data_IF_712809391471
#
_entry.id   IF_712809391471
#
_cell.length_a   1.000
_cell.length_b   1.000
_cell.length_c   1.000
_cell.angle_alpha   90.00
_cell.angle_beta   90.00
_cell.angle_gamma   90.00
#
_symmetry.space_group_name_H-M   'P 1'
#
loop_
_entity.id
_entity.type
_entity.pdbx_description
1 polymer ?
#
# COMPACT_ATOMS: atom_id res chain seq x y z
N UNK A 1 20.25 17.13 -28.09
CA UNK A 1 19.49 17.07 -26.42
C UNK A 1 20.29 17.52 -25.96
N UNK A 2 20.38 18.32 -24.89
CA UNK A 2 21.15 19.08 -23.91
C UNK A 2 20.86 17.54 -22.64
N UNK A 3 21.77 16.94 -22.13
CA UNK A 3 22.04 15.79 -21.16
C UNK A 3 21.37 16.74 -20.07
N UNK A 4 20.26 15.71 -19.38
CA UNK A 4 19.18 16.01 -17.95
C UNK A 4 20.40 16.05 -17.07
N UNK A 5 20.42 17.22 -16.13
CA UNK A 5 21.27 16.99 -14.91
C UNK A 5 20.64 16.04 -14.10
N UNK A 6 21.86 15.32 -13.14
CA UNK A 6 21.90 14.39 -12.54
C UNK A 6 20.60 14.63 -11.48
N UNK A 7 20.48 15.80 -10.74
CA UNK A 7 19.62 16.47 -10.15
C UNK A 7 18.31 16.37 -10.72
N UNK A 8 18.04 16.79 -11.76
CA UNK A 8 16.98 16.70 -13.02
C UNK A 8 16.10 15.39 -13.02
N UNK A 9 17.30 14.55 -13.19
CA UNK A 9 16.86 12.99 -13.35
C UNK A 9 16.75 12.25 -11.88
N UNK A 10 17.19 12.84 -10.77
CA UNK A 10 16.47 12.29 -9.53
C UNK A 10 15.26 12.91 -8.89
N UNK A 11 14.98 13.97 -9.73
CA UNK A 11 13.83 14.59 -9.08
C UNK A 11 12.51 13.69 -10.36
N UNK A 12 12.84 13.28 -11.79
CA UNK A 12 12.07 13.06 -12.17
C UNK A 12 11.64 11.48 -12.15
N UNK A 13 13.16 10.79 -11.68
CA UNK A 13 12.48 9.04 -11.08
C UNK A 13 11.66 9.48 -9.90
N UNK A 14 11.74 10.50 -8.77
CA UNK A 14 10.89 10.25 -7.36
C UNK A 14 9.53 10.81 -7.86
N UNK A 15 9.26 11.78 -9.05
CA UNK A 15 8.10 11.64 -9.79
C UNK A 15 7.08 10.69 -10.48
N UNK A 16 8.26 9.93 -11.11
CA UNK A 16 7.56 8.92 -11.43
C UNK A 16 7.43 7.71 -10.51
N UNK A 17 7.96 7.85 -9.06
CA UNK A 17 7.60 6.33 -8.22
C UNK A 17 6.50 7.19 -7.64
N UNK A 18 6.05 8.56 -7.11
CA UNK A 18 5.23 8.78 -6.50
C UNK A 18 3.55 8.67 -7.43
N UNK A 19 3.65 8.78 -8.96
CA UNK A 19 2.69 8.77 -9.89
C UNK A 19 2.30 7.47 -9.74
N UNK A 20 3.27 6.64 -9.94
CA UNK A 20 3.24 5.16 -9.53
C UNK A 20 1.90 4.85 -8.54
N UNK A 21 2.61 4.74 -7.12
CA UNK A 21 2.34 4.68 -6.04
C UNK A 21 1.03 5.14 -6.06
N UNK A 22 0.37 6.06 -6.12
CA UNK A 22 -0.69 6.15 -6.85
C UNK A 22 -2.08 5.84 -7.70
N UNK A 23 -1.16 5.40 -8.81
CA UNK A 23 -1.63 4.63 -9.90
C UNK A 23 -2.04 3.42 -9.83
N UNK A 24 -0.78 2.54 -9.20
CA UNK A 24 -1.41 1.29 -8.67
C UNK A 24 -2.13 1.27 -7.69
N UNK A 25 -2.49 1.79 -6.98
CA UNK A 25 -3.06 1.74 -5.40
C UNK A 25 -4.62 2.19 -5.87
N UNK A 26 -4.92 2.85 -7.13
CA UNK A 26 -6.29 2.80 -8.08
C UNK A 26 -6.33 1.93 -9.10
N UNK A 27 -5.39 1.63 -9.62
CA UNK A 27 -6.27 0.82 -11.33
C UNK A 27 -5.36 -0.34 -10.98
N UNK A 28 -4.42 -1.10 -9.81
CA UNK A 28 -4.12 -2.14 -9.93
C UNK A 28 -3.00 -1.94 -10.51
N UNK A 29 -2.05 -3.08 -10.38
CA UNK A 29 -0.35 -3.27 -11.01
C UNK A 29 -0.76 -3.67 -12.46
N UNK A 30 -1.68 -4.43 -12.90
CA UNK A 30 -1.98 -4.89 -14.39
C UNK A 30 -2.79 -4.35 -15.05
N UNK A 31 -3.47 -2.85 -13.99
CA UNK A 31 -4.84 -2.18 -14.75
C UNK A 31 -4.23 -1.18 -15.35
N UNK A 32 -2.64 -0.26 -15.09
CA UNK A 32 -2.18 0.26 -15.81
C UNK A 32 -0.77 -0.21 -16.44
N UNK A 33 -0.62 0.49 -17.62
CA UNK A 33 0.66 0.56 -18.42
C UNK A 33 1.78 1.54 -18.08
N UNK A 34 2.97 1.36 -18.18
CA UNK A 34 4.30 2.03 -18.04
C UNK A 34 4.16 3.41 -18.88
N UNK A 35 3.67 3.37 -20.01
CA UNK A 35 3.36 4.53 -20.72
C UNK A 35 2.28 5.24 -20.08
N UNK A 36 1.37 4.94 -19.80
CA UNK A 36 0.34 5.76 -18.92
C UNK A 36 0.78 6.35 -17.66
N UNK A 37 1.35 5.27 -17.09
CA UNK A 37 2.34 6.21 -15.95
C UNK A 37 2.87 7.26 -16.50
N UNK A 38 4.59 7.44 -17.62
CA UNK A 38 5.31 8.06 -17.93
C UNK A 38 4.45 9.44 -18.31
N UNK A 39 3.30 8.98 -18.93
CA UNK A 39 2.27 10.16 -19.10
C UNK A 39 1.71 11.10 -18.23
N UNK A 40 1.73 10.51 -17.51
CA UNK A 40 1.02 11.12 -16.07
C UNK A 40 2.65 11.63 -15.09
N UNK A 41 3.59 11.04 -15.28
CA UNK A 41 4.31 11.71 -14.74
C UNK A 41 5.21 13.07 -15.68
N UNK A 42 4.46 13.17 -16.69
CA UNK A 42 4.81 14.32 -17.82
C UNK A 42 6.32 13.81 -18.19
N UNK A 43 6.37 12.89 -18.96
CA UNK A 43 7.82 12.12 -19.18
C UNK A 43 7.46 11.17 -20.36
N UNK A 44 8.39 11.07 -21.28
CA UNK A 44 8.22 10.51 -22.54
C UNK A 44 8.48 8.89 -22.30
N UNK A 45 7.65 7.67 -22.58
CA UNK A 45 8.14 6.48 -22.82
C UNK A 45 9.00 5.83 -22.45
N UNK A 46 9.89 6.24 -23.28
CA UNK A 46 11.55 5.78 -23.45
C UNK A 46 12.15 5.94 -22.63
N UNK A 47 11.67 7.31 -21.43
CA UNK A 47 12.78 7.66 -20.38
C UNK A 47 12.63 6.48 -19.51
N UNK A 48 11.50 5.99 -19.03
CA UNK A 48 11.39 4.63 -18.10
C UNK A 48 13.00 3.86 -17.91
N UNK A 49 13.15 3.30 -19.15
CA UNK A 49 14.02 2.38 -19.44
C UNK A 49 15.18 3.17 -19.24
N UNK A 50 15.83 4.05 -19.04
CA UNK A 50 16.62 4.80 -18.29
C UNK A 50 16.56 5.41 -16.88
N UNK A 51 15.72 4.46 -16.56
CA UNK A 51 15.19 4.68 -15.02
C UNK A 51 15.33 3.81 -13.87
N UNK A 52 14.19 2.17 -14.71
CA UNK A 52 14.34 1.38 -14.02
C UNK A 52 14.18 0.71 -15.06
N UNK A 53 14.55 -0.72 -14.58
CA UNK A 53 14.55 -2.10 -15.13
C UNK A 53 13.60 -2.90 -15.78
N UNK A 54 12.58 -2.87 -14.79
CA UNK A 54 11.28 -2.96 -15.36
C UNK A 54 10.07 -2.43 -14.31
N UNK A 55 8.90 -3.12 -14.74
CA UNK A 55 7.19 -2.60 -14.34
C UNK A 55 7.64 -2.89 -12.72
N UNK A 56 7.85 -4.26 -12.57
CA UNK A 56 8.42 -4.77 -11.03
C UNK A 56 8.97 -3.98 -9.93
N UNK A 57 10.09 -3.67 -10.68
CA UNK A 57 11.07 -2.82 -10.00
C UNK A 57 10.26 -1.25 -9.37
N UNK A 58 9.86 -0.81 -10.72
CA UNK A 58 8.98 0.19 -10.43
C UNK A 58 7.92 0.12 -9.22
N UNK A 59 7.07 -1.00 -9.21
CA UNK A 59 6.27 -1.65 -8.09
C UNK A 59 6.14 -1.24 -7.06
N UNK A 60 7.69 -1.94 -7.01
CA UNK A 60 8.23 -2.14 -5.53
C UNK A 60 8.73 -0.93 -5.07
N UNK A 61 9.19 -0.09 -5.88
CA UNK A 61 10.10 1.33 -5.20
C UNK A 61 8.46 2.56 -4.84
N UNK A 62 7.52 2.16 -5.70
CA UNK A 62 6.23 2.92 -5.72
C UNK A 62 5.64 1.92 -4.33
N UNK A 63 5.60 0.92 -4.20
CA UNK A 63 5.13 0.09 -3.10
C UNK A 63 5.92 0.51 -1.52
N UNK A 64 7.47 0.75 -1.58
CA UNK A 64 7.76 1.52 -0.42
C UNK A 64 7.65 2.79 -0.19
N UNK A 65 7.31 3.60 -1.15
CA UNK A 65 7.00 5.00 -0.58
C UNK A 65 5.48 5.11 -0.76
N UNK A 66 4.65 4.07 -0.99
CA UNK A 66 3.65 3.91 -0.15
C UNK A 66 3.32 3.85 1.46
N UNK A 67 4.17 2.60 1.77
CA UNK A 67 4.27 2.02 2.95
C UNK A 67 5.01 3.58 3.92
N UNK A 68 6.09 4.40 3.35
CA UNK A 68 6.66 5.22 4.22
C UNK A 68 5.48 6.21 4.31
N UNK A 69 4.38 6.55 3.49
CA UNK A 69 3.32 7.72 3.91
C UNK A 69 2.24 7.47 5.15
N UNK A 70 2.15 6.13 5.03
CA UNK A 70 0.65 5.72 5.80
C UNK A 70 1.02 5.60 6.96
N UNK A 71 2.10 5.75 7.93
CA UNK A 71 1.91 5.22 9.65
C UNK A 71 2.64 5.98 10.20
N UNK A 72 1.66 7.15 10.28
CA UNK A 72 2.09 8.48 11.69
C UNK A 72 1.23 8.50 12.48
N UNK A 73 1.69 8.78 13.86
CA UNK A 73 1.39 8.46 15.03
C UNK A 73 1.25 7.24 15.77
N UNK A 74 -0.14 7.00 16.59
CA UNK A 74 -0.24 6.09 17.66
C UNK A 74 -0.54 5.03 17.37
N UNK A 75 -0.36 3.83 17.65
CA UNK A 75 -1.19 2.21 16.89
C UNK A 75 -2.44 2.93 16.83
N UNK A 76 -3.13 3.67 18.35
CA UNK A 76 -4.78 3.93 18.05
C UNK A 76 -5.22 4.92 16.88
N UNK A 77 -4.06 5.82 16.75
CA UNK A 77 -3.87 6.94 15.22
C UNK A 77 -4.68 6.53 14.24
N UNK A 78 -3.32 5.13 14.25
CA UNK A 78 -2.94 3.90 12.79
C UNK A 78 -4.24 3.31 12.85
N UNK A 79 -5.19 2.92 13.73
CA UNK A 79 -6.00 2.11 13.43
C UNK A 79 -7.30 2.91 13.21
N UNK A 80 -7.32 4.03 13.70
CA UNK A 80 -8.56 4.96 13.46
C UNK A 80 -8.78 5.48 11.79
N UNK A 81 -7.81 6.02 11.74
CA UNK A 81 -7.15 6.28 10.04
C UNK A 81 -7.38 5.00 8.90
N UNK A 82 -6.97 3.74 9.55
CA UNK A 82 -6.94 2.64 8.19
C UNK A 82 -8.47 2.22 8.41
N UNK A 83 -9.39 2.35 9.29
CA UNK A 83 -11.22 2.13 9.25
C UNK A 83 -11.47 3.65 9.72
N UNK A 84 -11.34 3.99 8.36
CA UNK A 84 -12.26 5.20 8.07
C UNK A 84 -12.77 5.05 6.86
N UNK A 85 -14.02 5.80 6.41
CA UNK A 85 -14.46 5.82 4.97
C UNK A 85 -13.85 6.71 3.91
N UNK A 86 -12.49 7.61 4.50
CA UNK A 86 -11.53 8.23 3.40
C UNK A 86 -10.83 6.98 2.85
N UNK A 87 -10.44 6.62 3.80
CA UNK A 87 -9.47 4.93 3.52
C UNK A 87 -10.00 4.40 2.44
N UNK A 88 -11.30 3.98 2.99
CA UNK A 88 -11.82 3.00 1.89
C UNK A 88 -11.97 3.69 0.41
N UNK A 89 -12.95 4.86 0.36
CA UNK A 89 -12.76 5.56 -0.99
C UNK A 89 -11.64 6.08 -1.68
N UNK A 90 -10.29 6.50 -0.95
CA UNK A 90 -9.53 7.06 -1.82
C UNK A 90 -8.55 6.01 -1.93
N UNK A 91 -8.50 4.49 -2.65
CA UNK A 91 -7.40 3.53 -2.30
C UNK A 91 -6.06 4.43 -3.13
N UNK A 92 -5.97 5.43 -3.91
CA UNK A 92 -4.69 5.83 -4.31
C UNK A 92 -3.81 7.12 -3.18
N UNK A 93 -4.19 7.36 -1.85
CA UNK A 93 -3.69 7.43 -0.55
C UNK A 93 -3.75 6.35 0.33
N UNK A 94 -4.31 5.31 0.58
CA UNK A 94 -4.69 4.53 1.32
C UNK A 94 -3.32 3.38 1.44
N UNK A 95 -3.57 2.57 2.20
CA UNK A 95 -2.49 1.44 2.59
C UNK A 95 -2.28 0.95 1.47
N UNK A 96 -1.16 0.36 1.01
CA UNK A 96 -0.98 -0.59 -0.40
C UNK A 96 -1.27 -1.64 0.17
N UNK A 97 -1.31 -2.09 0.55
CA UNK A 97 -1.69 -3.87 1.52
C UNK A 97 -3.09 -3.89 1.07
N UNK A 98 -3.78 -2.88 1.63
CA UNK A 98 -5.56 -3.05 1.21
C UNK A 98 -5.80 -2.88 -0.08
N UNK A 99 -5.00 -1.84 -0.74
CA UNK A 99 -5.37 -1.66 -2.65
C UNK A 99 -4.59 -3.04 -3.41
N UNK A 100 -3.55 -3.37 -2.74
CA UNK A 100 -3.12 -4.03 -3.92
C UNK A 100 -3.09 -5.90 -3.27
N UNK A 101 -3.25 -6.35 -2.41
CA UNK A 101 -3.62 -7.86 -1.99
C UNK A 101 -3.71 -9.17 -3.00
N UNK A 102 -4.62 -8.57 -3.90
CA UNK A 102 -5.26 -9.68 -4.69
C UNK A 102 -4.52 -9.01 -6.00
N UNK A 103 -3.63 -7.85 -6.37
CA UNK A 103 -3.06 -7.47 -7.87
C UNK A 103 -1.77 -9.11 -7.10
N UNK A 104 -1.44 -8.57 -5.96
CA UNK A 104 0.20 -9.23 -5.46
C UNK A 104 0.07 -10.78 -5.26
N UNK A 105 -0.81 -11.28 -5.05
CA UNK A 105 -1.18 -12.78 -4.92
C UNK A 105 -1.00 -13.18 -6.19
N UNK A 106 -1.55 -12.86 -7.45
CA UNK A 106 -1.10 -13.20 -8.73
C UNK A 106 0.02 -13.09 -9.63
N UNK A 107 1.20 -12.26 -8.51
CA UNK A 107 2.01 -12.00 -8.84
C UNK A 107 3.83 -13.14 -8.78
N UNK A 108 4.37 -13.63 -9.02
CA UNK A 108 4.76 -14.75 -9.44
C UNK A 108 5.90 -14.88 -8.24
N UNK A 109 5.91 -15.91 -7.21
CA UNK A 109 6.78 -16.00 -6.11
C UNK A 109 8.32 -15.50 -6.51
N UNK A 110 8.33 -14.50 -5.41
CA UNK A 110 9.58 -14.09 -5.40
C UNK A 110 10.26 -12.54 -6.62
N UNK A 111 8.54 -12.24 -7.27
CA UNK A 111 9.01 -11.07 -7.24
C UNK A 111 8.97 -10.02 -6.87
N UNK A 112 9.67 -8.39 -7.22
CA UNK A 112 10.20 -7.76 -6.16
C UNK A 112 9.25 -7.18 -5.78
N UNK A 113 7.77 -6.87 -5.72
CA UNK A 113 6.38 -6.66 -5.43
C UNK A 113 5.90 -7.40 -4.36
N UNK A 114 6.36 -8.92 -4.27
CA UNK A 114 5.78 -9.90 -3.66
C UNK A 114 6.77 -9.75 -1.88
N UNK A 115 8.38 -9.57 -2.68
CA UNK A 115 9.12 -9.69 -1.42
C UNK A 115 8.82 -8.42 -0.57
N UNK A 116 8.46 -7.13 -0.91
CA UNK A 116 7.83 -5.79 -0.48
C UNK A 116 6.66 -6.06 -0.16
N UNK A 117 5.76 -6.59 -0.07
CA UNK A 117 4.42 -6.88 0.42
C UNK A 117 4.77 -7.58 1.37
N UNK A 118 5.32 -8.37 1.45
CA UNK A 118 5.83 -9.33 2.79
C UNK A 118 6.44 -8.55 3.55
N UNK A 119 7.48 -7.57 3.70
CA UNK A 119 8.07 -6.87 4.48
C UNK A 119 7.30 -5.97 4.91
N UNK A 120 6.01 -5.22 4.30
CA UNK A 120 4.81 -4.25 4.74
C UNK A 120 3.99 -5.05 5.62
N UNK A 121 3.61 -6.38 5.62
CA UNK A 121 2.60 -6.83 6.49
C UNK A 121 3.70 -6.87 7.82
N UNK A 122 4.39 -7.32 7.22
CA UNK A 122 5.74 -7.36 9.15
C UNK A 122 5.68 -6.43 9.41
N UNK A 123 5.67 -4.91 8.70
CA UNK A 123 6.05 -3.72 9.04
C UNK A 123 4.17 -3.18 9.98
N UNK A 124 3.10 -3.09 8.90
CA UNK A 124 1.92 -3.26 9.65
C UNK A 124 1.76 -4.08 11.23
N UNK A 125 2.17 -4.97 11.35
CA UNK A 125 1.95 -5.92 12.04
C UNK A 125 2.84 -5.47 13.45
N UNK A 126 3.84 -5.19 13.41
CA UNK A 126 5.02 -4.52 14.26
C UNK A 126 4.69 -2.98 15.02
N UNK A 127 3.69 -2.08 14.00
CA UNK A 127 3.23 -0.73 14.53
C UNK A 127 1.36 -1.13 15.23
N UNK A 128 1.08 -2.15 15.19
CA UNK A 128 -0.26 -2.73 15.53
C UNK A 128 0.06 -3.82 16.80
N UNK A 129 1.46 -3.75 16.95
CA UNK A 129 1.91 -4.61 18.04
C UNK A 129 1.00 -4.41 19.78
N UNK A 130 0.49 -5.82 20.14
CA UNK A 130 0.34 -5.24 21.30
C UNK A 130 1.47 -5.32 22.34
N UNK A 131 1.49 -4.28 23.43
CA UNK A 131 2.13 -3.79 24.18
C UNK A 131 2.31 -4.46 25.79
N UNK A 132 1.49 -5.34 25.65
CA UNK A 132 1.03 -6.32 26.84
C UNK A 132 1.82 -6.80 26.86
N UNK A 133 2.49 -6.86 28.30
CA UNK A 133 3.82 -7.59 28.69
C UNK A 133 3.69 -9.51 29.16
N UNK A 134 2.63 -9.43 29.51
CA UNK A 134 2.06 -10.82 29.98
C UNK A 134 2.38 -11.84 29.38
N UNK A 135 2.22 -11.94 27.80
CA UNK A 135 2.00 -13.01 26.60
C UNK A 135 3.49 -12.84 26.48
N UNK A 136 3.51 -14.46 25.53
CA UNK A 136 4.70 -14.78 25.36
C UNK A 136 4.81 -14.28 23.60
N UNK A 137 5.77 -14.74 23.21
CA UNK A 137 6.26 -13.39 21.94
C UNK A 137 5.53 -14.16 21.08
N UNK A 138 5.06 -15.62 20.67
CA UNK A 138 4.21 -16.07 19.74
C UNK A 138 2.93 -15.75 19.84
N UNK A 139 2.44 -15.55 21.15
CA UNK A 139 1.01 -15.20 20.85
C UNK A 139 0.79 -13.73 20.51
N UNK A 140 1.57 -12.68 21.17
CA UNK A 140 1.71 -11.19 20.73
C UNK A 140 1.60 -11.50 18.97
N UNK A 141 2.88 -12.40 18.58
CA UNK A 141 3.08 -11.90 17.06
C UNK A 141 1.63 -12.18 16.22
N UNK A 142 0.95 -13.84 16.89
CA UNK A 142 -0.62 -13.89 16.34
C UNK A 142 -1.70 -13.13 16.35
N UNK A 143 -1.80 -12.34 17.24
CA UNK A 143 -2.59 -11.06 17.88
C UNK A 143 -2.64 -9.84 16.87
N UNK A 144 -0.87 -9.45 16.54
CA UNK A 144 -0.69 -8.84 15.44
C UNK A 144 -0.88 -8.63 14.56
N UNK A 145 -0.97 -10.44 13.76
CA UNK A 145 -1.45 -10.55 12.37
C UNK A 145 -3.17 -11.22 12.14
N UNK A 146 -3.44 -10.99 13.79
CA UNK A 146 -4.91 -11.03 13.58
C UNK A 146 -5.20 -9.59 13.39
N UNK A 147 -4.53 -8.47 13.81
CA UNK A 147 -5.17 -7.30 13.87
C UNK A 147 -4.99 -6.96 12.10
N UNK A 148 -3.82 -7.08 11.56
CA UNK A 148 -3.43 -7.03 10.10
C UNK A 148 -4.14 -7.34 9.53
N UNK A 149 -5.12 -8.70 9.10
CA UNK A 149 -5.94 -9.77 8.67
C UNK A 149 -6.98 -9.13 8.73
N UNK A 150 -7.08 -8.36 10.00
CA UNK A 150 -9.03 -7.29 9.89
C UNK A 150 -8.64 -5.74 10.05
N UNK A 151 -7.95 -5.27 9.87
CA UNK A 151 -7.71 -4.26 9.06
C UNK A 151 -7.56 -4.11 7.84
N UNK A 152 -7.13 -5.34 7.07
CA UNK A 152 -6.96 -4.81 5.50
C UNK A 152 -7.92 -5.75 5.04
N UNK A 153 -8.78 -6.77 5.79
CA UNK A 153 -9.82 -7.14 5.30
C UNK A 153 -10.88 -6.36 5.48
N UNK A 154 -11.04 -6.08 6.27
CA UNK A 154 -12.27 -4.67 6.08
C UNK A 154 -12.31 -3.66 5.48
N UNK A 155 -10.96 -3.32 4.88
CA UNK A 155 -11.10 -2.72 3.79
C UNK A 155 -11.15 -2.84 2.69
N UNK A 156 -10.68 -3.80 2.05
CA UNK A 156 -10.61 -4.70 1.40
C UNK A 156 -12.24 -5.05 0.68
N UNK A 157 -13.08 -5.49 2.12
CA UNK A 157 -14.47 -5.96 1.47
C UNK A 157 -15.26 -4.52 1.54
N UNK A 158 -15.07 -3.44 2.48
CA UNK A 158 -15.88 -2.68 2.29
C UNK A 158 -15.45 -1.71 0.74
N UNK A 159 -15.03 -1.64 0.11
CA UNK A 159 -14.00 -1.13 -1.06
C UNK A 159 -15.25 -1.63 -1.83
N UNK A 160 -15.56 -3.67 -1.76
CA UNK A 160 -15.51 -4.44 -2.91
C UNK A 160 -17.62 -4.36 -3.12
N UNK A 161 -18.41 -3.98 -1.79
CA UNK A 161 -19.71 -3.91 -1.70
C UNK A 161 -20.01 -2.17 -2.32
N UNK A 162 -21.50 -2.85 -2.69
CA UNK A 162 -22.08 -1.75 -3.56
C UNK A 162 -23.35 -1.41 -2.78
N UNK A 163 -23.06 -1.07 -1.12
CA UNK A 163 -23.76 -0.92 -0.29
C UNK A 163 -22.74 -0.33 0.86
N UNK A 164 -22.94 1.24 0.60
CA UNK A 164 -22.48 2.27 1.76
C UNK A 164 -22.64 1.98 3.08
N UNK A 165 -23.86 1.27 3.36
CA UNK A 165 -24.28 1.03 4.77
C UNK A 165 -23.45 -0.21 5.35
N UNK A 166 -23.33 -1.67 4.36
CA UNK A 166 -22.60 -2.59 4.74
C UNK A 166 -21.26 -1.96 4.64
N UNK A 167 -20.83 -1.44 3.67
CA UNK A 167 -19.14 -0.30 4.16
C UNK A 167 -19.13 0.43 5.05
N UNK A 168 -19.71 0.72 5.59
CA UNK A 168 -19.77 1.30 7.13
C UNK A 168 -19.90 0.55 8.13
N UNK A 169 -20.76 -0.59 8.19
CA UNK A 169 -20.82 -1.67 9.32
C UNK A 169 -19.71 -2.44 9.14
N UNK A 170 -18.85 -2.89 8.33
CA UNK A 170 -17.66 -3.57 8.27
C UNK A 170 -16.79 -2.61 8.54
N UNK A 171 -16.31 -1.41 8.38
CA UNK A 171 -15.39 -0.75 9.23
C UNK A 171 -15.70 -0.44 10.99
N UNK A 172 -16.90 -0.05 11.14
CA UNK A 172 -17.70 -0.29 12.65
C UNK A 172 -16.92 -1.50 13.23
N UNK A 173 -17.40 -2.56 12.89
CA UNK A 173 -17.32 -3.92 12.90
C UNK A 173 -15.71 -4.39 13.37
N UNK A 174 -14.89 -3.97 12.47
CA UNK A 174 -13.85 -4.18 12.61
C UNK A 174 -13.10 -3.61 13.63
N UNK A 175 -13.36 -1.69 13.80
CA UNK A 175 -12.91 -1.22 14.72
C UNK A 175 -13.08 -1.69 16.39
N UNK A 176 -14.35 -2.24 16.18
CA UNK A 176 -14.97 -2.62 17.64
C UNK A 176 -14.30 -4.23 18.27
N UNK A 177 -13.78 -5.00 17.42
CA UNK A 177 -12.90 -6.28 17.73
C UNK A 177 -11.75 -5.82 17.80
N UNK A 178 -10.92 -4.91 17.57
CA UNK A 178 -9.55 -4.19 17.70
C UNK A 178 -9.47 -3.61 19.02
N UNK A 179 -10.63 -2.54 19.23
CA UNK A 179 -10.27 -1.81 20.65
C UNK A 179 -10.99 -2.55 21.73
N UNK A 180 -11.58 -4.06 21.60
CA UNK A 180 -12.28 -4.49 22.58
C UNK A 180 -10.75 -5.72 23.65
#
# INVERSE_FOLDING_TARGET
MPKVSREQAKANRQRVVEVASTLFRERGLRGIGVADIMAAAGLTHGGFYGQFANKDALAAEAFDAALAEEYRGTTDTVVANYLSLDHVQEAGKGCPLAALANDVSREVSGSLVRERFTTGVEHLASIVADPTPEASEERRRDRSLAVVSTLVGAVVLARAVDDESLAKDLVRSAQALITS
#
